data_IF_670299413520
#
_entry.id   IF_670299413520
#
_cell.length_a   1.000
_cell.length_b   1.000
_cell.length_c   1.000
_cell.angle_alpha   90.00
_cell.angle_beta   90.00
_cell.angle_gamma   90.00
#
_symmetry.space_group_name_H-M   'P 1'
#
loop_
_entity.id
_entity.type
_entity.pdbx_description
1 polymer ?
#
# COMPACT_ATOMS: atom_id res chain seq x y z
N UNK A 1 -4.72 -11.56 9.12
CA UNK A 1 -4.75 -9.92 9.20
C UNK A 1 -4.10 -9.54 10.09
N UNK A 2 -3.17 -8.61 10.17
CA UNK A 2 -3.12 -6.83 10.76
C UNK A 2 -4.35 -6.46 11.45
N UNK A 3 -4.25 -6.30 12.57
CA UNK A 3 -5.13 -5.34 13.14
C UNK A 3 -4.73 -4.20 13.35
N UNK A 4 -5.21 -3.18 12.21
CA UNK A 4 -5.09 -2.28 12.28
C UNK A 4 -6.42 -2.00 13.58
N UNK A 5 -6.18 -1.16 15.00
CA UNK A 5 -7.38 -0.98 15.79
C UNK A 5 -7.62 0.47 15.76
N UNK A 6 -6.71 1.54 15.27
CA UNK A 6 -6.87 2.78 14.68
C UNK A 6 -6.55 2.89 13.16
N UNK A 7 -6.88 3.84 12.52
CA UNK A 7 -6.53 4.65 11.51
C UNK A 7 -7.00 6.21 12.11
N UNK A 8 -6.02 7.30 11.91
CA UNK A 8 -6.33 8.20 11.85
C UNK A 8 -6.71 9.33 10.90
N UNK A 9 -7.59 9.90 10.62
CA UNK A 9 -8.09 10.42 9.07
C UNK A 9 -7.30 11.87 9.55
N UNK A 10 -6.68 12.35 8.48
CA UNK A 10 -6.82 14.05 8.84
C UNK A 10 -7.05 15.01 7.68
N UNK A 11 -7.91 16.14 7.70
CA UNK A 11 -8.54 16.31 6.78
C UNK A 11 -7.07 17.74 6.16
N UNK A 12 -6.44 17.61 4.95
CA UNK A 12 -5.70 17.79 4.39
C UNK A 12 -5.96 19.19 3.84
N UNK A 13 -7.22 19.43 2.98
CA UNK A 13 -7.85 20.75 1.70
C UNK A 13 -7.01 22.25 1.88
N UNK A 14 -6.94 22.09 3.01
CA UNK A 14 -6.17 23.55 3.24
C UNK A 14 -4.98 23.51 3.17
N UNK A 15 -4.14 22.42 3.46
CA UNK A 15 -2.62 21.97 4.00
C UNK A 15 -2.46 22.00 2.58
N UNK A 16 -2.83 20.91 1.50
CA UNK A 16 -2.75 20.69 0.35
C UNK A 16 -2.23 22.03 -0.94
N UNK A 17 -2.52 23.18 -0.40
CA UNK A 17 -2.85 24.73 -0.92
C UNK A 17 -2.04 25.44 -1.06
N UNK A 18 -1.20 24.67 0.61
CA UNK A 18 -0.18 25.37 1.21
C UNK A 18 1.29 24.61 0.99
N UNK A 19 1.26 23.80 -0.09
CA UNK A 19 2.33 22.41 0.29
C UNK A 19 2.32 21.81 -1.15
N UNK A 20 4.06 21.21 -1.14
CA UNK A 20 4.37 20.51 -2.86
C UNK A 20 3.75 19.06 -2.66
N UNK A 21 3.26 18.32 -1.82
CA UNK A 21 2.86 17.39 -1.96
C UNK A 21 1.90 16.65 -0.70
N UNK A 22 1.39 15.72 -0.74
CA UNK A 22 0.39 14.70 -0.39
C UNK A 22 1.12 14.56 1.34
N UNK A 23 2.39 14.04 1.38
CA UNK A 23 2.80 13.39 2.59
C UNK A 23 2.89 15.20 3.14
N UNK A 24 3.89 15.38 2.72
CA UNK A 24 3.61 17.45 3.55
C UNK A 24 2.57 17.47 4.34
N UNK A 25 1.40 17.57 2.95
CA UNK A 25 0.36 18.05 3.78
C UNK A 25 -0.33 17.21 4.70
N UNK A 26 0.30 15.91 4.72
CA UNK A 26 0.03 14.98 5.71
C UNK A 26 0.32 15.06 7.01
N UNK A 27 1.80 14.77 6.66
CA UNK A 27 2.97 15.11 8.05
C UNK A 27 2.43 16.12 9.37
N UNK A 28 1.65 17.45 8.55
CA UNK A 28 2.32 18.26 9.54
C UNK A 28 1.07 19.33 10.54
N UNK A 29 1.84 19.40 11.03
CA UNK A 29 1.03 20.10 12.62
C UNK A 29 -0.64 19.82 13.04
N UNK A 30 -0.61 18.96 13.35
CA UNK A 30 -2.35 18.41 13.64
C UNK A 30 -2.35 19.00 15.60
N UNK A 31 -3.44 19.96 15.19
CA UNK A 31 -3.96 20.54 16.88
C UNK A 31 -4.61 19.40 17.45
N UNK A 32 -4.40 19.19 18.55
CA UNK A 32 -4.63 18.68 20.01
C UNK A 32 -5.35 19.22 20.95
N UNK A 33 -6.32 18.34 21.61
CA UNK A 33 -7.04 19.66 22.93
C UNK A 33 -6.94 18.42 23.87
N UNK A 34 -5.73 18.85 24.72
CA UNK A 34 -5.84 17.51 26.17
C UNK A 34 -5.21 16.25 25.82
N UNK A 35 -4.45 15.45 27.04
CA UNK A 35 -4.46 14.32 26.85
C UNK A 35 -3.89 13.35 26.06
N UNK A 36 -5.59 13.15 25.92
CA UNK A 36 -6.50 12.07 25.50
C UNK A 36 -6.42 11.72 23.82
N UNK A 37 -6.15 12.98 23.42
CA UNK A 37 -5.95 13.83 21.98
C UNK A 37 -4.31 13.44 21.45
N UNK A 38 -3.91 13.94 22.60
CA UNK A 38 -2.15 13.81 22.02
C UNK A 38 -1.79 12.36 22.04
N UNK A 39 -1.83 11.42 23.04
CA UNK A 39 -2.42 10.15 23.33
C UNK A 39 -2.56 9.50 21.77
N UNK A 40 -3.80 9.54 21.33
CA UNK A 40 -4.45 8.99 19.94
C UNK A 40 -3.65 9.47 19.38
N UNK A 41 -3.35 10.19 19.13
CA UNK A 41 -2.17 11.14 18.01
C UNK A 41 -0.61 10.24 17.52
N UNK A 42 -0.23 10.15 18.99
CA UNK A 42 1.14 9.78 19.21
C UNK A 42 1.09 7.95 18.94
N UNK A 43 -0.13 7.49 19.26
CA UNK A 43 -0.38 5.70 19.22
C UNK A 43 -0.47 5.39 17.66
N UNK A 44 -0.94 6.40 17.16
CA UNK A 44 -1.94 6.26 15.68
C UNK A 44 -0.72 5.83 14.85
N UNK A 45 -0.79 4.51 14.04
CA UNK A 45 0.06 3.25 13.66
C UNK A 45 -0.05 4.08 12.07
N UNK A 46 -1.33 4.54 11.60
CA UNK A 46 -1.57 4.78 10.31
C UNK A 46 -2.34 6.31 10.25
N UNK A 47 -1.67 6.84 9.42
CA UNK A 47 -2.31 8.54 9.02
C UNK A 47 -2.83 8.03 7.87
N UNK A 48 -4.11 8.83 7.06
CA UNK A 48 -4.89 9.04 5.84
C UNK A 48 -5.68 9.95 5.83
N UNK A 49 -4.69 10.99 4.96
CA UNK A 49 -5.20 12.02 4.11
C UNK A 49 -6.56 11.92 3.63
N UNK A 50 -6.96 13.25 3.72
CA UNK A 50 -8.79 13.09 3.29
C UNK A 50 -8.83 14.89 2.54
N UNK A 51 -9.49 14.58 1.40
CA UNK A 51 -10.26 16.07 0.54
C UNK A 51 -11.69 15.65 0.29
N UNK A 52 -12.48 16.52 0.97
CA UNK A 52 -14.08 16.27 0.49
C UNK A 52 -14.41 14.91 0.74
N UNK A 53 -14.21 14.69 1.70
CA UNK A 53 -14.10 12.96 2.62
C UNK A 53 -14.12 11.38 1.78
N UNK A 54 -12.89 12.04 1.00
CA UNK A 54 -12.42 11.05 -0.13
C UNK A 54 -10.80 10.88 0.63
N UNK A 55 -10.95 9.65 0.78
CA UNK A 55 -9.23 9.09 0.95
C UNK A 55 -8.39 9.25 -0.08
N UNK A 56 -7.15 10.26 0.47
CA UNK A 56 -6.15 10.98 -0.86
C UNK A 56 -5.13 9.85 -0.70
N UNK A 57 -4.75 9.11 0.27
CA UNK A 57 -3.49 8.32 0.42
C UNK A 57 -3.36 7.66 1.69
N UNK A 58 -2.32 6.91 2.45
CA UNK A 58 -2.55 5.84 3.20
C UNK A 58 -0.82 5.96 3.57
N UNK A 59 -0.69 6.61 4.68
CA UNK A 59 0.65 6.41 4.77
C UNK A 59 0.75 5.65 6.68
N UNK A 60 2.13 4.92 6.65
CA UNK A 60 2.45 4.34 8.02
C UNK A 60 3.09 5.93 9.23
N UNK A 61 2.44 5.73 10.27
CA UNK A 61 3.60 6.53 10.80
C UNK A 61 4.84 6.07 11.31
N UNK A 62 5.89 6.02 10.68
CA UNK A 62 7.53 5.89 11.42
C UNK A 62 7.30 6.84 13.00
N UNK A 63 7.33 7.80 13.18
CA UNK A 63 7.30 8.45 13.90
C UNK A 63 6.31 9.88 14.28
N UNK A 64 5.72 10.40 15.70
CA UNK A 64 5.19 11.28 16.10
C UNK A 64 6.22 12.46 17.09
N UNK A 65 5.92 13.61 16.60
CA UNK A 65 6.93 14.52 17.05
C UNK A 65 6.26 15.64 18.04
N UNK A 66 6.74 16.65 18.67
CA UNK A 66 5.89 18.09 18.84
C UNK A 66 6.60 18.73 17.68
N UNK A 67 5.35 19.40 16.86
CA UNK A 67 5.99 20.25 16.08
C UNK A 67 6.72 21.34 16.69
N UNK A 68 7.83 22.00 15.81
CA UNK A 68 8.79 23.07 15.95
C UNK A 68 8.09 24.42 16.45
N UNK A 69 8.02 24.66 17.77
CA UNK A 69 7.39 25.91 17.44
C UNK A 69 6.22 26.13 18.10
N UNK A 70 5.09 25.12 18.16
CA UNK A 70 4.17 25.10 18.16
C UNK A 70 3.54 23.91 19.08
N UNK A 71 3.65 23.83 20.71
CA UNK A 71 3.94 22.37 21.33
C UNK A 71 2.50 22.04 21.52
N UNK A 72 1.05 22.86 21.25
CA UNK A 72 0.15 21.78 20.85
C UNK A 72 -0.44 21.43 19.85
N UNK A 73 0.36 21.02 19.07
CA UNK A 73 1.10 20.35 17.40
C UNK A 73 1.71 18.77 17.24
N UNK A 74 0.87 18.21 16.78
CA UNK A 74 1.98 17.27 16.49
C UNK A 74 2.79 16.90 15.03
N UNK A 75 3.31 16.63 14.79
CA UNK A 75 3.89 16.09 12.83
C UNK A 75 4.12 14.83 13.34
N UNK A 76 3.84 14.35 11.74
CA UNK A 76 3.98 12.96 11.77
C UNK A 76 5.26 12.44 10.84
N UNK A 77 6.21 11.71 11.40
CA UNK A 77 6.95 10.93 9.99
C UNK A 77 6.20 10.07 9.20
N UNK A 78 6.60 9.91 7.82
CA UNK A 78 4.98 9.44 7.11
C UNK A 78 6.07 8.10 6.14
N UNK A 79 5.77 7.27 5.84
CA UNK A 79 6.36 6.25 4.81
C UNK A 79 4.91 6.09 4.24
N UNK A 80 4.92 5.74 2.97
CA UNK A 80 3.55 5.14 1.98
C UNK A 80 3.05 3.91 2.57
N UNK A 81 1.60 3.26 2.99
CA UNK A 81 1.80 2.28 3.61
C UNK A 81 0.69 1.55 2.29
N UNK A 82 1.60 0.74 2.14
CA UNK A 82 1.42 -0.27 0.92
C UNK A 82 0.11 -1.23 1.18
N UNK A 83 -0.08 -1.84 2.46
CA UNK A 83 -0.96 -3.19 2.73
C UNK A 83 -2.60 -2.29 2.96
N UNK A 84 -2.63 -0.99 2.90
CA UNK A 84 -3.62 -0.63 2.90
C UNK A 84 -4.03 0.38 1.73
N UNK A 85 -3.16 0.32 0.62
CA UNK A 85 -3.33 1.30 -0.31
C UNK A 85 -5.07 1.13 -0.79
N UNK A 86 -5.82 -0.41 -0.80
CA UNK A 86 -6.96 -0.34 -1.47
C UNK A 86 -7.75 0.97 -1.03
N UNK A 87 -7.96 1.14 0.52
CA UNK A 87 -8.87 2.45 1.17
C UNK A 87 -8.90 3.75 0.06
N UNK A 88 -7.59 3.95 -0.73
CA UNK A 88 -7.44 5.03 -1.20
C UNK A 88 -8.33 5.27 -2.72
N UNK A 89 -9.34 6.45 -2.30
CA UNK A 89 -10.16 6.72 -2.96
C UNK A 89 -11.32 6.62 -2.62
N UNK A 90 -11.83 5.62 -1.07
CA UNK A 90 -12.87 5.28 -1.28
C UNK A 90 -13.71 6.90 -0.01
N UNK A 91 -15.10 7.20 0.16
CA UNK A 91 -15.22 7.32 0.98
C UNK A 91 -15.15 7.45 2.38
N UNK A 92 -14.89 8.41 3.24
CA UNK A 92 -15.23 8.32 4.83
C UNK A 92 -16.42 7.56 5.10
N UNK A 93 -16.00 6.31 5.88
CA UNK A 93 -17.53 6.06 6.80
C UNK A 93 -18.30 7.38 7.30
N UNK A 94 -19.75 7.17 8.27
CA UNK A 94 -20.49 8.10 8.81
C UNK A 94 -19.69 8.63 10.05
N UNK A 95 -18.95 7.74 10.66
CA UNK A 95 -18.65 8.00 12.05
C UNK A 95 -17.64 8.99 11.86
N UNK A 96 -16.81 9.18 10.81
CA UNK A 96 -15.31 9.86 10.93
C UNK A 96 -15.59 10.65 9.68
N UNK A 97 -17.07 10.91 8.84
CA UNK A 97 -16.53 11.97 7.90
C UNK A 97 -17.18 13.51 8.25
N UNK A 98 -16.53 14.21 7.96
CA UNK A 98 -16.45 15.96 8.28
C UNK A 98 -18.21 16.05 7.80
N UNK A 99 -18.64 16.83 8.54
CA UNK A 99 -19.89 17.63 8.05
C UNK A 99 -20.03 19.07 8.07
N UNK A 100 -20.92 20.07 7.51
CA UNK A 100 -20.58 21.48 7.06
C UNK A 100 -20.25 21.55 8.85
N UNK A 101 -19.41 22.72 9.29
CA UNK A 101 -19.14 23.74 10.13
C UNK A 101 -18.50 22.30 11.62
N UNK A 102 -18.06 21.38 10.97
CA UNK A 102 -17.07 20.44 11.39
C UNK A 102 -15.37 21.66 11.64
N UNK A 103 -14.98 21.94 12.94
CA UNK A 103 -13.70 21.89 12.80
C UNK A 103 -12.56 21.22 13.41
N UNK A 104 -12.69 20.23 13.40
CA UNK A 104 -11.80 18.98 13.48
C UNK A 104 -10.70 19.14 12.41
N UNK A 105 -9.63 19.04 12.55
CA UNK A 105 -8.83 18.83 11.78
C UNK A 105 -8.35 17.03 11.75
N UNK A 106 -8.40 16.33 12.44
CA UNK A 106 -8.68 14.91 12.11
C UNK A 106 -9.75 14.45 13.35
N UNK A 107 -10.10 13.38 12.69
CA UNK A 107 -10.49 11.99 13.59
C UNK A 107 -10.31 10.82 13.14
N UNK A 108 -10.70 9.55 14.26
CA UNK A 108 -10.48 8.38 14.68
C UNK A 108 -11.36 7.67 14.25
N UNK A 109 -11.10 6.45 14.08
CA UNK A 109 -11.70 5.42 13.44
C UNK A 109 -11.37 3.67 14.52
N UNK A 110 -11.67 3.43 15.15
CA UNK A 110 -11.20 2.78 15.99
C UNK A 110 -11.79 1.19 15.71
N UNK A 111 -11.25 -0.28 16.11
CA UNK A 111 -11.88 -1.72 16.34
C UNK A 111 -12.87 -2.08 15.24
N UNK A 112 -13.76 -2.57 15.25
CA UNK A 112 -14.70 -3.66 14.50
C UNK A 112 -15.37 -2.40 12.85
N UNK A 113 -14.94 -0.92 13.07
CA UNK A 113 -15.68 -0.38 12.22
C UNK A 113 -13.59 0.29 11.01
N UNK A 114 -12.74 -0.21 12.14
CA UNK A 114 -11.77 0.06 10.86
C UNK A 114 -11.71 -1.41 9.96
N UNK A 115 -12.12 -3.09 11.27
CA UNK A 115 -12.03 -3.74 9.36
C UNK A 115 -13.25 -4.12 8.64
N UNK A 116 -14.04 -3.24 9.29
CA UNK A 116 -15.40 -3.17 8.11
C UNK A 116 -15.15 -2.59 6.80
N UNK A 117 -14.50 -0.58 7.06
CA UNK A 117 -14.06 -0.17 6.37
C UNK A 117 -13.10 -0.99 5.52
N UNK A 118 -12.05 -1.86 5.94
CA UNK A 118 -10.91 -2.22 5.37
C UNK A 118 -11.98 -3.50 4.29
N UNK A 119 -12.37 -4.12 5.14
CA UNK A 119 -12.92 -5.02 4.49
C UNK A 119 -14.08 -4.60 3.07
N UNK A 120 -14.58 -3.42 3.28
CA UNK A 120 -15.54 -2.83 2.13
C UNK A 120 -14.88 -2.31 1.03
N UNK A 121 -13.79 -1.75 1.48
CA UNK A 121 -12.41 -1.22 0.57
C UNK A 121 -12.03 -2.23 -0.22
N UNK A 122 -11.91 -3.43 0.09
CA UNK A 122 -11.08 -5.06 -0.31
C UNK A 122 -12.50 -5.30 -1.33
N UNK A 123 -13.93 -5.08 -1.21
CA UNK A 123 -14.94 -5.01 -2.30
C UNK A 123 -14.63 -3.87 -3.36
N UNK A 124 -13.81 -3.32 -3.41
CA UNK A 124 -13.34 -2.76 -4.94
C UNK A 124 -14.01 -2.29 -5.47
N UNK A 125 -15.58 -1.98 -4.81
CA UNK A 125 -16.30 -1.28 -6.08
C UNK A 125 -16.42 0.40 -5.68
N UNK A 126 -16.04 0.72 -6.95
CA UNK A 126 -15.60 2.57 -6.96
C UNK A 126 -16.70 2.97 -7.95
N UNK A 127 -17.18 4.56 -7.29
CA UNK A 127 -18.65 4.18 -7.72
C UNK A 127 -17.65 6.09 -8.94
N UNK A 128 -17.93 5.55 -10.49
CA UNK A 128 -17.50 6.94 -11.12
C UNK A 128 -19.03 7.52 -11.93
N UNK A 129 -19.48 8.61 -11.29
CA UNK A 129 -20.74 9.07 -12.16
C UNK A 129 -21.90 8.29 -11.86
N UNK A 130 -22.97 7.82 -12.76
CA UNK A 130 -23.75 6.71 -12.15
C UNK A 130 -23.29 5.29 -12.37
N UNK A 131 -22.20 5.14 -12.89
CA UNK A 131 -21.44 3.52 -12.82
C UNK A 131 -20.92 2.59 -11.59
N UNK A 132 -20.90 1.64 -11.48
CA UNK A 132 -20.26 1.38 -10.12
C UNK A 132 -19.02 0.02 -11.20
N UNK A 133 -18.03 0.78 -10.55
CA UNK A 133 -16.70 0.13 -11.34
C UNK A 133 -16.07 -0.91 -10.46
N UNK A 134 -15.98 -2.77 -10.53
CA UNK A 134 -15.34 -3.47 -9.30
C UNK A 134 -14.40 -4.12 -10.01
N UNK A 135 -12.82 -3.69 -9.65
CA UNK A 135 -12.40 -5.04 -9.71
C UNK A 135 -12.30 -6.14 -8.85
N UNK A 136 -12.74 -7.45 -9.29
CA UNK A 136 -12.92 -8.73 -9.01
C UNK A 136 -10.95 -9.22 -8.59
N UNK A 137 -11.76 -10.03 -7.68
CA UNK A 137 -10.43 -10.87 -6.87
C UNK A 137 -9.58 -11.42 -7.99
N UNK A 138 -10.53 -12.64 -8.92
CA UNK A 138 -10.09 -12.82 -10.01
C UNK A 138 -9.48 -11.83 -10.80
N UNK A 139 -9.25 -10.53 -10.85
CA UNK A 139 -8.78 -9.59 -11.91
C UNK A 139 -9.27 -9.16 -12.76
N UNK A 140 -10.71 -9.58 -12.83
CA UNK A 140 -11.69 -9.18 -13.86
C UNK A 140 -12.44 -7.39 -13.35
N UNK A 141 -12.18 -6.78 -14.12
CA UNK A 141 -12.95 -5.36 -14.56
C UNK A 141 -14.69 -5.51 -14.67
N UNK A 142 -15.25 -5.71 -13.73
CA UNK A 142 -16.84 -5.55 -13.88
C UNK A 142 -17.19 -3.83 -13.79
N UNK A 143 -18.18 -3.33 -14.84
CA UNK A 143 -18.53 -2.02 -14.99
C UNK A 143 -19.85 -2.40 -15.05
N UNK A 144 -20.31 -1.97 -14.16
CA UNK A 144 -22.28 -1.52 -13.81
C UNK A 144 -22.60 -0.57 -14.29
N UNK A 145 -23.46 -0.60 -15.37
CA UNK A 145 -24.01 0.55 -16.20
C UNK A 145 -25.29 0.74 -16.04
N UNK A 146 -25.72 1.75 -15.94
CA UNK A 146 -27.20 2.15 -15.91
C UNK A 146 -27.96 1.51 -16.84
N UNK A 147 -29.04 1.40 -16.97
CA UNK A 147 -29.92 0.74 -18.29
C UNK A 147 -29.85 2.40 -19.25
N UNK A 148 -29.49 1.85 -20.31
CA UNK A 148 -29.54 2.63 -21.83
C UNK A 148 -28.41 3.62 -22.16
N UNK A 149 -27.29 2.95 -21.30
CA UNK A 149 -25.44 3.46 -21.34
C UNK A 149 -24.67 2.12 -22.16
N UNK A 150 -24.06 2.48 -22.74
CA UNK A 150 -23.15 1.92 -23.72
C UNK A 150 -21.38 1.65 -23.13
N UNK A 151 -21.40 0.85 -22.45
CA UNK A 151 -20.07 0.48 -22.60
C UNK A 151 -18.61 0.24 -23.33
N UNK A 152 -18.04 0.85 -23.93
CA UNK A 152 -16.62 0.54 -25.19
C UNK A 152 -15.60 -0.01 -23.92
N UNK A 153 -15.12 -1.11 -24.29
CA UNK A 153 -13.74 -1.52 -23.79
C UNK A 153 -12.71 -1.87 -24.73
N UNK A 154 -11.92 -0.54 -25.54
CA UNK A 154 -10.44 -0.65 -25.90
C UNK A 154 -9.41 -1.59 -25.34
N UNK A 155 -9.36 -2.95 -25.62
CA UNK A 155 -7.79 -2.61 -25.29
C UNK A 155 -6.75 -2.82 -26.43
N UNK A 156 -6.07 -1.52 -25.89
CA UNK A 156 -5.06 -1.06 -27.28
C UNK A 156 -3.84 -1.58 -27.10
N UNK A 157 -4.18 -3.00 -26.76
CA UNK A 157 -2.66 -3.63 -27.16
C UNK A 157 -3.03 -5.42 -26.97
N UNK A 158 -1.90 -6.17 -27.89
CA UNK A 158 -1.61 -6.94 -27.93
C UNK A 158 -1.37 -7.75 -26.09
N UNK A 159 -2.33 -9.12 -26.03
CA UNK A 159 -2.00 -9.50 -24.77
C UNK A 159 -0.52 -9.93 -24.25
N UNK A 160 -0.16 -9.24 -23.62
CA UNK A 160 1.39 -9.50 -23.18
C UNK A 160 1.77 -11.02 -22.69
N UNK A 161 2.76 -11.91 -22.99
CA UNK A 161 2.98 -13.18 -22.79
C UNK A 161 2.83 -13.48 -20.58
N UNK A 162 2.86 -14.37 -20.43
CA UNK A 162 2.78 -14.28 -18.75
C UNK A 162 4.10 -14.01 -18.38
N UNK A 163 5.27 -14.36 -19.08
CA UNK A 163 6.63 -13.59 -18.93
C UNK A 163 6.85 -12.66 -19.06
N UNK A 164 6.61 -11.47 -19.82
CA UNK A 164 6.34 -10.38 -19.96
C UNK A 164 5.35 -9.59 -18.71
N UNK A 165 4.17 -9.69 -18.44
CA UNK A 165 3.77 -9.89 -17.89
C UNK A 165 4.33 -9.60 -15.83
N UNK A 166 4.78 -10.62 -16.03
CA UNK A 166 5.92 -11.18 -14.83
C UNK A 166 6.82 -9.67 -14.50
N UNK A 167 7.66 -9.93 -15.59
CA UNK A 167 8.30 -8.94 -15.89
C UNK A 167 8.46 -7.39 -15.55
N UNK A 168 7.06 -7.07 -16.35
CA UNK A 168 7.06 -5.78 -15.96
C UNK A 168 6.10 -5.11 -14.63
N UNK A 169 5.76 -6.94 -13.89
CA UNK A 169 5.43 -6.39 -12.36
C UNK A 169 6.65 -6.53 -11.55
N UNK A 170 7.47 -7.23 -11.88
CA UNK A 170 8.66 -6.96 -11.29
C UNK A 170 9.35 -5.80 -11.49
N UNK A 171 9.39 -4.98 -12.63
CA UNK A 171 10.27 -4.22 -12.76
C UNK A 171 9.26 -2.70 -11.83
N UNK A 172 8.06 -2.75 -12.44
CA UNK A 172 7.39 -2.03 -11.75
C UNK A 172 7.62 -2.03 -9.97
N UNK A 173 7.57 -3.10 -9.46
CA UNK A 173 7.76 -3.05 -8.21
C UNK A 173 8.98 -2.71 -7.45
N UNK A 174 10.07 -3.07 -8.86
CA UNK A 174 11.47 -2.47 -8.30
C UNK A 174 11.58 -0.85 -8.28
N UNK A 175 10.44 -0.10 -8.79
CA UNK A 175 10.27 1.50 -8.45
C UNK A 175 9.80 1.83 -7.81
N UNK A 176 9.24 0.87 -6.48
CA UNK A 176 9.23 1.04 -4.96
C UNK A 176 9.51 0.64 -3.83
N UNK A 177 9.60 0.88 -2.59
CA UNK A 177 9.56 0.87 -1.49
C UNK A 177 9.67 -0.81 -1.11
N UNK A 178 8.64 -1.43 -2.13
CA UNK A 178 7.65 -2.30 -1.49
C UNK A 178 8.54 -3.70 -2.06
N UNK A 179 7.87 -4.85 -1.17
CA UNK A 179 8.22 -6.05 -1.61
C UNK A 179 6.97 -7.03 -1.54
N UNK A 180 6.83 -8.40 -2.51
CA UNK A 180 5.86 -9.03 -2.22
C UNK A 180 6.15 -10.37 -1.77
N UNK A 181 5.55 -11.79 -1.83
CA UNK A 181 5.28 -12.53 -2.18
C UNK A 181 5.07 -13.66 -3.68
N UNK A 182 5.72 -14.55 -4.03
CA UNK A 182 5.57 -15.20 -5.34
C UNK A 182 3.95 -15.46 -5.14
N UNK A 183 3.36 -15.54 -4.50
CA UNK A 183 1.92 -16.34 -4.03
C UNK A 183 1.19 -14.84 -4.16
N UNK A 184 1.39 -14.33 -3.62
CA UNK A 184 0.44 -12.91 -3.96
C UNK A 184 0.94 -12.35 -5.53
N UNK A 185 1.85 -12.09 -6.36
CA UNK A 185 2.44 -11.71 -7.59
C UNK A 185 1.42 -13.46 -8.54
N UNK A 186 1.53 -14.38 -7.91
CA UNK A 186 0.91 -15.19 -9.21
C UNK A 186 -0.74 -14.58 -9.00
N UNK A 187 -1.36 -14.52 -7.76
CA UNK A 187 -2.81 -14.45 -7.89
C UNK A 187 -2.99 -12.67 -8.40
N UNK A 188 -2.42 -11.50 -8.15
CA UNK A 188 -2.23 -10.63 -8.97
C UNK A 188 -2.12 -10.79 -10.35
N UNK A 189 -1.43 -11.64 -10.92
CA UNK A 189 -1.05 -11.88 -12.15
C UNK A 189 -2.31 -12.92 -12.81
N UNK A 190 -3.09 -13.67 -12.12
CA UNK A 190 -4.05 -14.33 -12.24
C UNK A 190 -2.91 -15.92 -13.00
N UNK A 191 -1.72 -16.29 -12.60
CA UNK A 191 -1.13 -17.22 -12.73
C UNK A 191 -0.99 -17.97 -11.98
N UNK A 192 -1.00 -19.47 -11.95
CA UNK A 192 -1.82 -20.73 -11.77
C UNK A 192 -1.20 -21.11 -10.93
N UNK A 193 0.14 -20.75 -10.13
CA UNK A 193 1.30 -21.34 -9.38
C UNK A 193 2.51 -19.76 -9.36
N UNK A 194 2.77 -20.01 -8.08
CA UNK A 194 3.75 -19.51 -7.43
C UNK A 194 5.11 -20.11 -7.49
N UNK A 195 5.32 -20.91 -7.73
CA UNK A 195 6.30 -22.17 -8.62
C UNK A 195 6.38 -21.19 -9.80
N UNK A 196 5.88 -21.39 -10.96
CA UNK A 196 5.65 -20.52 -12.11
C UNK A 196 6.33 -19.21 -12.16
N UNK A 197 5.72 -18.80 -11.40
CA UNK A 197 5.78 -17.23 -11.22
C UNK A 197 7.82 -17.03 -11.01
N UNK A 198 7.94 -17.87 -9.83
CA UNK A 198 9.80 -17.80 -9.53
C UNK A 198 10.48 -18.19 -10.55
N UNK A 199 10.22 -19.53 -11.05
CA UNK A 199 11.22 -20.46 -12.34
C UNK A 199 11.07 -18.88 -13.53
N UNK A 200 10.03 -18.18 -13.92
CA UNK A 200 9.99 -17.61 -14.64
C UNK A 200 10.84 -16.29 -14.30
N UNK A 201 11.01 -15.58 -13.09
CA UNK A 201 11.91 -14.67 -12.21
C UNK A 201 13.53 -15.27 -12.27
N UNK A 202 13.79 -16.31 -12.25
CA UNK A 202 15.39 -16.73 -12.04
C UNK A 202 15.78 -17.29 -13.51
N UNK A 203 14.66 -17.42 -14.12
CA UNK A 203 14.98 -17.77 -15.60
C UNK A 203 14.77 -16.21 -16.64
N UNK A 204 14.35 -15.24 -16.71
CA UNK A 204 14.45 -14.17 -17.34
C UNK A 204 15.99 -13.43 -17.54
N UNK A 205 16.36 -13.40 -18.18
CA UNK A 205 17.26 -12.95 -18.12
C UNK A 205 17.38 -10.79 -18.23
N UNK A 206 16.17 -10.69 -18.59
CA UNK A 206 15.42 -9.16 -18.66
C UNK A 206 15.28 -8.78 -16.75
N UNK A 207 15.01 -9.50 -16.13
CA UNK A 207 15.47 -9.47 -15.02
C UNK A 207 16.46 -9.02 -13.75
N UNK A 208 16.94 -7.91 -13.12
CA UNK A 208 17.98 -7.80 -12.94
C UNK A 208 18.28 -9.22 -11.26
N UNK A 209 19.40 -9.09 -10.91
CA UNK A 209 18.68 -9.65 -9.25
C UNK A 209 18.47 -8.46 -7.88
N UNK A 210 18.66 -7.66 -8.11
CA UNK A 210 17.93 -6.63 -7.38
C UNK A 210 16.69 -6.73 -7.71
N UNK A 211 15.72 -6.51 -8.84
CA UNK A 211 14.68 -6.72 -9.01
C UNK A 211 14.02 -7.77 -8.43
N UNK A 212 14.55 -9.03 -8.71
CA UNK A 212 14.29 -10.80 -8.39
C UNK A 212 14.42 -10.28 -6.77
N UNK A 213 15.18 -10.03 -5.83
CA UNK A 213 15.34 -9.56 -4.51
C UNK A 213 14.12 -9.93 -3.79
N UNK A 214 12.94 -8.60 -4.44
CA UNK A 214 11.75 -7.85 -4.09
C UNK A 214 10.74 -9.16 -3.92
N UNK A 215 10.68 -9.85 -4.40
CA UNK A 215 9.73 -11.21 -4.32
C UNK A 215 10.42 -12.61 -3.96
N UNK A 216 9.79 -13.01 -2.37
CA UNK A 216 10.06 -14.21 -1.77
C UNK A 216 9.60 -14.77 -1.67
N UNK A 217 9.87 -16.22 -0.96
CA UNK A 217 8.56 -17.33 -0.22
C UNK A 217 7.98 -16.76 1.02
N UNK A 218 6.32 -16.95 0.42
CA UNK A 218 5.69 -16.73 1.59
C UNK A 218 5.74 -16.71 3.01
N UNK A 219 6.79 -18.25 3.50
CA UNK A 219 7.17 -19.23 4.69
C UNK A 219 8.30 -17.96 5.02
N UNK A 220 8.61 -17.19 4.37
CA UNK A 220 9.69 -16.01 5.73
C UNK A 220 8.57 -15.09 6.16
N UNK A 221 7.33 -15.02 5.92
CA UNK A 221 6.73 -13.63 6.63
C UNK A 221 5.87 -14.39 8.11
N UNK A 222 5.85 -13.42 8.94
CA UNK A 222 5.16 -13.66 10.03
C UNK A 222 5.11 -12.65 10.55
N UNK A 223 4.21 -12.42 11.88
CA UNK A 223 3.02 -11.32 12.48
C UNK A 223 3.94 -10.05 12.19
N UNK A 224 5.34 -9.96 12.70
CA UNK A 224 6.19 -8.97 12.99
C UNK A 224 6.68 -8.29 11.62
N UNK A 225 6.79 -8.90 10.20
CA UNK A 225 7.20 -8.80 8.81
C UNK A 225 7.68 -9.82 8.45
N UNK A 226 9.16 -10.03 7.34
CA UNK A 226 9.37 -10.89 6.74
C UNK A 226 10.72 -11.41 7.81
N UNK A 227 11.84 -12.39 7.53
CA UNK A 227 12.88 -12.73 7.60
C UNK A 227 13.39 -13.55 6.54
N UNK A 228 13.98 -12.93 5.71
CA UNK A 228 14.65 -13.14 4.34
C UNK A 228 16.05 -13.65 4.70
N UNK A 229 15.98 -15.12 4.30
CA UNK A 229 17.38 -15.35 4.59
C UNK A 229 18.09 -15.13 3.13
N UNK A 230 19.61 -15.45 3.07
CA UNK A 230 20.30 -16.00 1.74
C UNK A 230 19.29 -16.78 1.33
N UNK A 231 19.27 -17.54 0.31
CA UNK A 231 18.40 -18.27 -0.36
C UNK A 231 19.31 -18.31 -1.48
N UNK A 232 19.20 -19.28 -2.46
CA UNK A 232 19.66 -19.30 -3.81
C UNK A 232 19.16 -18.75 -4.77
N UNK A 233 19.01 -17.51 -5.49
CA UNK A 233 18.57 -16.21 -6.24
C UNK A 233 19.79 -16.42 -7.32
N UNK A 234 19.72 -17.36 -7.94
CA UNK A 234 20.84 -17.77 -8.99
C UNK A 234 19.72 -16.88 -10.56
N UNK A 235 20.09 -16.04 -10.55
CA UNK A 235 19.60 -14.72 -11.80
C UNK A 235 20.33 -14.62 -12.46
N UNK A 236 20.24 -14.80 -13.77
CA UNK A 236 21.52 -14.02 -15.03
C UNK A 236 21.93 -12.51 -14.32
N UNK A 237 23.28 -12.54 -14.16
CA UNK A 237 24.34 -11.67 -14.04
C UNK A 237 25.18 -11.80 -12.99
N UNK A 238 26.69 -11.07 -13.21
CA UNK A 238 27.47 -11.16 -12.60
C UNK A 238 27.56 -10.69 -10.95
N UNK A 239 26.25 -10.30 -10.67
CA UNK A 239 25.95 -9.86 -9.26
C UNK A 239 26.40 -10.65 -7.71
N UNK A 240 27.17 -10.48 -7.18
CA UNK A 240 27.63 -11.88 -6.13
C UNK A 240 26.86 -11.05 -4.72
N UNK A 241 26.03 -10.26 -4.52
CA UNK A 241 25.48 -9.82 -3.48
C UNK A 241 24.37 -10.52 -2.94
N UNK A 242 24.12 -11.10 -2.41
CA UNK A 242 23.26 -11.71 -1.73
C UNK A 242 21.53 -10.96 -1.26
N UNK A 243 20.55 -12.28 -1.38
CA UNK A 243 19.00 -11.61 -1.85
C UNK A 243 18.95 -10.39 -0.55
N UNK A 244 19.30 -10.98 1.35
CA UNK A 244 19.38 -9.68 2.01
C UNK A 244 20.05 -8.77 1.86
N UNK A 245 21.36 -8.17 1.32
CA UNK A 245 21.79 -7.18 0.45
C UNK A 245 21.45 -6.56 0.02
N UNK A 246 20.63 -6.99 -0.85
CA UNK A 246 19.87 -6.19 -1.82
C UNK A 246 18.85 -5.76 -1.20
N UNK A 247 18.35 -6.08 -0.55
CA UNK A 247 16.93 -5.58 0.31
C UNK A 247 17.15 -4.31 1.27
N UNK A 248 18.63 -4.97 1.99
CA UNK A 248 18.88 -3.80 3.06
C UNK A 248 19.17 -2.24 1.98
N UNK A 249 20.03 -2.84 0.98
CA UNK A 249 19.85 -1.61 -0.08
C UNK A 249 18.91 -0.87 -0.47
N UNK A 250 17.98 -1.65 -1.10
CA UNK A 250 17.20 -1.15 -1.87
C UNK A 250 15.13 -1.27 -1.50
N UNK A 251 15.34 -1.70 -0.34
CA UNK A 251 13.49 -2.42 0.16
C UNK A 251 13.55 -1.74 1.60
N UNK A 252 14.09 -0.80 2.15
CA UNK A 252 13.91 -0.30 3.36
C UNK A 252 14.35 -1.72 4.46
N UNK A 253 14.60 -2.93 4.45
CA UNK A 253 15.03 -3.65 5.31
C UNK A 253 16.00 -3.53 5.80
N UNK A 254 16.16 -4.06 7.31
CA UNK A 254 17.61 -3.88 8.36
C UNK A 254 17.75 -5.40 8.75
N UNK A 255 19.13 -5.50 8.90
CA UNK A 255 19.83 -6.64 9.40
C UNK A 255 19.27 -7.72 10.51
N UNK A 256 19.21 -8.66 10.36
CA UNK A 256 18.55 -9.27 11.94
C UNK A 256 19.22 -11.16 11.75
N UNK A 257 20.01 -10.95 12.50
CA UNK A 257 20.91 -12.26 12.36
C UNK A 257 21.03 -13.14 11.26
N UNK A 258 22.08 -12.53 10.63
CA UNK A 258 22.17 -12.49 8.27
C UNK A 258 21.55 -12.88 7.95
N UNK A 259 19.88 -12.32 8.18
CA UNK A 259 18.76 -12.23 7.36
C UNK A 259 18.24 -10.58 7.33
N UNK A 260 17.71 -10.48 5.96
CA UNK A 260 17.06 -9.26 5.92
C UNK A 260 15.83 -9.22 6.72
N UNK A 261 15.23 -8.45 7.73
CA UNK A 261 14.10 -8.03 8.56
C UNK A 261 13.49 -6.93 7.53
N UNK A 262 12.13 -7.07 7.16
CA UNK A 262 11.40 -6.63 6.28
C UNK A 262 10.23 -6.53 7.42
N UNK A 263 10.13 -4.62 7.38
CA UNK A 263 8.74 -4.38 8.69
C UNK A 263 7.73 -5.10 7.03
N UNK A 264 6.49 -5.48 8.18
CA UNK A 264 5.42 -5.97 7.39
C UNK A 264 4.69 -4.70 6.54
N UNK A 265 4.61 -3.42 7.28
CA UNK A 265 3.77 -2.70 6.07
C UNK A 265 4.55 -2.05 5.15
N UNK A 266 6.03 -2.99 4.94
CA UNK A 266 6.32 -2.69 3.56
C UNK A 266 5.90 -4.40 2.47
N UNK A 267 5.35 -5.21 3.09
CA UNK A 267 5.28 -5.68 2.13
C UNK A 267 3.59 -6.15 1.75
N UNK A 268 3.57 -5.92 0.73
CA UNK A 268 2.24 -6.30 -0.37
C UNK A 268 1.83 -7.67 -0.45
N UNK A 269 0.93 -8.32 0.97
CA UNK A 269 0.45 -9.73 0.82
C UNK A 269 -1.08 -9.62 0.09
N UNK A 270 -1.53 -8.79 -0.16
CA UNK A 270 -2.69 -8.43 -0.86
C UNK A 270 -2.54 -8.61 -2.15
N UNK A 271 -3.35 -9.50 -3.13
CA UNK A 271 -3.29 -9.41 -4.55
C UNK A 271 -3.45 -8.04 -5.13
N UNK A 272 -5.08 -7.65 -4.63
CA UNK A 272 -5.67 -6.67 -5.22
C UNK A 272 -4.31 -5.28 -5.37
N UNK A 273 -4.25 -5.09 -3.77
CA UNK A 273 -2.96 -4.20 -3.29
C UNK A 273 -2.19 -4.13 -3.96
N UNK A 274 -1.13 -5.61 -4.39
CA UNK A 274 -0.66 -5.20 -5.08
C UNK A 274 -0.97 -4.80 -6.96
N UNK A 275 -1.82 -4.96 -7.73
CA UNK A 275 -2.05 -4.74 -8.53
C UNK A 275 -2.49 -3.17 -8.28
N UNK A 276 -2.86 -2.60 -7.57
CA UNK A 276 -3.27 -1.22 -7.34
C UNK A 276 -1.72 -0.14 -7.11
N UNK A 277 -0.87 -0.83 -6.05
CA UNK A 277 0.25 -0.34 -6.35
C UNK A 277 1.60 -0.55 -7.45
N UNK A 278 1.43 -1.58 -8.39
CA UNK A 278 2.01 -1.59 -9.34
C UNK A 278 1.62 -1.38 -10.69
N UNK A 279 0.01 -0.82 -10.94
CA UNK A 279 -1.06 -0.43 -11.67
C UNK A 279 -0.79 -1.30 -12.76
N UNK A 280 -1.20 -2.75 -12.46
CA UNK A 280 -0.68 -3.62 -13.62
C UNK A 280 -2.28 -4.56 -13.32
#
# INVERSE_FOLDING_TARGET
>A
MQNYNSIIFVNIRRSLQERDSLVEATASAWKYKGKKQLKQLTDASVVVPVVNNQVCGVFENLETSIYPGDPDRVQFALAPCGALAAITGHSLPDSVRWKPGDGAAWKLLVGEEVQGFLEEARGHTRQFGPYSLKLTSEGNLRVIVPAGFNVEVISAATPASVKQRIERAIKALAGTDFVTTYGTLAEALGVNSSQAVARSIVSNAAITKEEAARVFNVKYVNSQGALVPDDDMSTHGGDIRTRPELLVESAGATWEDDKAKIPLASILLDPIVLRLTLNI
#
